data_IF_339938459745
#
_entry.id   IF_339938459745
#
_cell.length_a   1.000
_cell.length_b   1.000
_cell.length_c   1.000
_cell.angle_alpha   90.00
_cell.angle_beta   90.00
_cell.angle_gamma   90.00
#
_symmetry.space_group_name_H-M   'P 1'
#
loop_
_entity.id
_entity.type
_entity.pdbx_description
1 polymer ?
#
# COMPACT_ATOMS: atom_id res chain seq x y z
N UNK A 1 -3.34 -32.52 -25.51
CA UNK A 1 -4.66 -32.25 -24.45
C UNK A 1 -4.92 -31.02 -23.69
N UNK A 2 -4.35 -29.51 -23.89
CA UNK A 2 -4.28 -29.06 -23.05
C UNK A 2 -5.24 -27.81 -23.14
N UNK A 3 -5.88 -27.69 -24.37
CA UNK A 3 -6.31 -26.75 -24.97
C UNK A 3 -8.46 -26.38 -24.66
N UNK A 4 -8.36 -27.16 -24.06
CA UNK A 4 -9.94 -27.26 -23.39
C UNK A 4 -10.69 -26.75 -22.34
N UNK A 5 -9.60 -27.15 -21.24
CA UNK A 5 -9.12 -26.66 -20.21
C UNK A 5 -9.79 -25.01 -19.91
N UNK A 6 -8.62 -24.22 -20.56
CA UNK A 6 -8.45 -22.78 -20.25
C UNK A 6 -9.65 -21.96 -20.81
N UNK A 7 -10.42 -22.33 -21.66
CA UNK A 7 -11.34 -21.45 -21.78
C UNK A 7 -12.54 -21.55 -20.86
N UNK A 8 -12.62 -22.50 -20.24
CA UNK A 8 -13.31 -22.93 -18.53
C UNK A 8 -12.95 -21.95 -17.73
N UNK A 9 -11.44 -22.38 -17.10
CA UNK A 9 -10.72 -21.79 -16.28
C UNK A 9 -10.66 -20.05 -16.58
N UNK A 10 -10.54 -19.31 -17.85
CA UNK A 10 -11.11 -18.01 -17.89
C UNK A 10 -12.59 -17.36 -17.54
N UNK A 11 -13.24 -18.60 -17.88
CA UNK A 11 -14.70 -17.92 -17.76
C UNK A 11 -15.52 -18.14 -16.13
N UNK A 12 -14.85 -19.22 -15.48
CA UNK A 12 -15.32 -19.53 -14.00
C UNK A 12 -15.37 -18.16 -13.26
N UNK A 13 -15.76 -18.23 -11.80
CA UNK A 13 -15.88 -17.43 -11.18
C UNK A 13 -14.78 -17.80 -10.33
N UNK A 14 -14.08 -18.86 -10.46
CA UNK A 14 -12.91 -19.31 -9.11
C UNK A 14 -12.44 -20.31 -10.20
N UNK A 15 -11.62 -20.47 -10.73
CA UNK A 15 -10.63 -21.32 -11.34
C UNK A 15 -9.78 -22.16 -10.96
N UNK A 16 -10.08 -23.81 -10.35
CA UNK A 16 -8.95 -24.51 -9.23
C UNK A 16 -8.07 -25.46 -10.49
N UNK A 17 -6.88 -25.13 -10.48
CA UNK A 17 -6.04 -26.20 -11.14
C UNK A 17 -5.31 -27.45 -9.84
N UNK A 18 -5.03 -28.51 -10.53
CA UNK A 18 -4.54 -29.59 -9.24
C UNK A 18 -3.19 -29.04 -9.54
N UNK A 19 -2.54 -28.69 -8.77
CA UNK A 19 -0.46 -28.63 -9.15
C UNK A 19 -0.38 -29.89 -9.16
N UNK A 20 -0.59 -31.33 -8.98
CA UNK A 20 0.11 -32.41 -8.95
C UNK A 20 0.21 -32.74 -10.75
N UNK A 21 -0.90 -32.64 -11.15
CA UNK A 21 -1.50 -33.41 -12.00
C UNK A 21 -2.21 -32.36 -13.63
N UNK A 22 -2.31 -31.11 -13.30
CA UNK A 22 -2.53 -30.43 -14.11
C UNK A 22 -1.32 -29.67 -15.19
N UNK A 23 -1.86 -29.45 -16.54
CA UNK A 23 -0.71 -29.03 -16.82
C UNK A 23 -0.38 -27.36 -16.25
N UNK A 24 0.99 -26.84 -16.70
CA UNK A 24 1.77 -25.95 -16.62
C UNK A 24 0.91 -24.87 -16.52
N UNK A 25 0.24 -24.65 -18.16
CA UNK A 25 -0.62 -23.57 -18.66
C UNK A 25 -1.92 -23.53 -17.16
N UNK A 26 -2.54 -24.43 -17.38
CA UNK A 26 -3.76 -24.44 -16.10
C UNK A 26 -3.07 -23.79 -15.15
N UNK A 27 -2.39 -24.44 -14.11
CA UNK A 27 -2.01 -23.90 -13.31
C UNK A 27 -1.77 -22.57 -12.85
N UNK A 28 -1.02 -22.22 -14.13
CA UNK A 28 -0.47 -20.44 -14.42
C UNK A 28 -1.90 -19.63 -14.46
N UNK A 29 -3.23 -20.43 -14.95
CA UNK A 29 -4.54 -19.63 -15.42
C UNK A 29 -5.20 -19.74 -13.74
N UNK A 30 -5.27 -20.70 -13.40
CA UNK A 30 -5.90 -20.79 -11.92
C UNK A 30 -5.66 -19.78 -10.79
N UNK A 31 -7.22 -19.52 -10.50
CA UNK A 31 -7.00 -18.74 -8.65
C UNK A 31 -6.08 -19.36 -7.75
N UNK A 32 -6.49 -20.93 -8.32
CA UNK A 32 -6.21 -21.50 -6.65
C UNK A 32 -5.57 -22.76 -7.42
N UNK A 33 -4.30 -23.06 -6.84
CA UNK A 33 -3.59 -24.52 -7.30
C UNK A 33 -3.67 -25.61 -6.10
N UNK A 34 -4.21 -26.92 -6.62
CA UNK A 34 -4.08 -27.77 -5.02
C UNK A 34 -3.03 -28.60 -5.28
N UNK A 35 -2.08 -28.68 -4.24
CA UNK A 35 -1.11 -29.35 -4.42
C UNK A 35 -0.81 -30.88 -3.86
N UNK A 36 -2.64 -31.36 -3.98
CA UNK A 36 -2.83 -32.63 -3.69
C UNK A 36 -3.64 -33.06 -4.99
N UNK A 37 -3.17 -34.47 -4.80
CA UNK A 37 -3.70 -35.18 -5.65
C UNK A 37 -5.80 -35.62 -5.42
N UNK A 38 -5.64 -35.40 -3.82
CA UNK A 38 -7.32 -35.39 -3.55
C UNK A 38 -8.19 -34.55 -3.03
N UNK A 39 -9.41 -34.59 -4.21
CA UNK A 39 -9.99 -33.32 -4.58
C UNK A 39 -11.27 -33.88 -3.35
N UNK A 40 -11.03 -34.64 -1.92
CA UNK A 40 -11.53 -34.56 -0.79
C UNK A 40 -11.60 -33.60 0.10
N UNK A 41 -10.28 -32.33 -0.19
CA UNK A 41 -10.06 -31.11 0.61
C UNK A 41 -10.69 -30.35 0.17
N UNK A 42 -11.56 -30.16 -1.00
CA UNK A 42 -11.93 -29.20 -1.76
C UNK A 42 -13.50 -28.55 -0.35
N UNK A 43 -13.83 -29.30 -0.01
CA UNK A 43 -14.95 -29.15 0.93
C UNK A 43 -14.55 -28.31 2.14
N UNK A 44 -13.62 -28.57 2.44
CA UNK A 44 -12.79 -28.02 3.64
C UNK A 44 -12.05 -26.53 3.23
N UNK A 45 -11.60 -26.21 2.03
CA UNK A 45 -11.01 -25.18 1.86
C UNK A 45 -11.93 -24.33 1.38
N UNK A 46 -13.40 -24.95 1.17
CA UNK A 46 -14.39 -23.86 0.86
C UNK A 46 -15.35 -23.49 2.66
N UNK A 47 -14.92 -24.40 3.31
CA UNK A 47 -15.36 -23.99 4.58
C UNK A 47 -14.45 -22.81 5.10
N UNK A 48 -12.99 -22.91 5.07
CA UNK A 48 -12.46 -22.35 5.79
C UNK A 48 -12.43 -20.83 5.08
N UNK A 49 -12.79 -20.67 3.50
CA UNK A 49 -13.01 -19.65 3.41
C UNK A 49 -14.30 -18.86 3.84
N UNK A 50 -15.86 -19.41 3.99
CA UNK A 50 -16.94 -19.73 4.42
C UNK A 50 -16.23 -18.85 5.80
N UNK A 51 -16.00 -19.61 6.67
CA UNK A 51 -15.57 -18.68 7.94
C UNK A 51 -14.28 -17.50 7.80
N UNK A 52 -13.57 -17.08 6.56
CA UNK A 52 -12.84 -16.44 6.80
C UNK A 52 -13.54 -14.85 6.57
N UNK A 53 -14.98 -15.40 5.34
CA UNK A 53 -15.58 -14.59 4.78
C UNK A 53 -16.75 -13.88 5.52
N UNK A 54 -17.47 -14.68 7.37
CA UNK A 54 -17.57 -14.28 8.19
C UNK A 54 -17.23 -13.45 9.18
N UNK A 55 -15.50 -13.54 9.39
CA UNK A 55 -14.95 -12.91 10.43
C UNK A 55 -14.73 -11.78 9.88
N UNK A 56 -14.22 -11.68 8.11
CA UNK A 56 -14.21 -10.07 7.57
C UNK A 56 -15.59 -9.70 7.79
N UNK A 57 -16.69 -9.78 7.47
CA UNK A 57 -17.87 -9.16 7.68
C UNK A 57 -18.56 -8.82 8.75
N UNK A 58 -17.69 -9.37 9.96
CA UNK A 58 -18.62 -9.07 11.71
C UNK A 58 -16.43 -7.69 11.79
N UNK A 59 -15.85 -7.48 11.06
CA UNK A 59 -14.38 -6.51 10.91
C UNK A 59 -15.77 -5.44 10.83
N UNK A 60 -15.88 -5.46 8.99
CA UNK A 60 -16.34 -4.28 8.59
C UNK A 60 -17.93 -3.72 9.44
N UNK A 61 -18.80 -4.93 9.76
CA UNK A 61 -19.78 -4.83 10.95
C UNK A 61 -19.41 -3.74 11.49
N UNK A 62 -18.78 -4.08 12.62
CA UNK A 62 -17.98 -3.44 13.89
C UNK A 62 -17.56 -2.24 13.61
N UNK A 63 -16.24 -2.59 12.24
CA UNK A 63 -15.94 -0.52 12.59
C UNK A 63 -17.08 -0.12 11.71
N UNK A 64 -17.73 -0.24 10.91
CA UNK A 64 -18.70 0.53 10.18
C UNK A 64 -19.80 1.38 11.68
N UNK A 65 -19.84 0.35 12.55
CA UNK A 65 -20.91 0.52 13.22
C UNK A 65 -19.84 1.45 14.91
N UNK A 66 -19.21 1.72 14.68
CA UNK A 66 -17.73 2.68 15.36
C UNK A 66 -17.93 3.85 14.68
N UNK A 67 -18.03 3.97 13.22
CA UNK A 67 -17.65 5.37 12.86
C UNK A 67 -19.47 5.91 13.20
N UNK A 68 -20.07 5.08 12.36
CA UNK A 68 -21.93 5.42 13.25
C UNK A 68 -22.00 5.87 14.21
N UNK A 69 -21.26 5.66 15.39
CA UNK A 69 -21.75 6.29 16.90
C UNK A 69 -20.66 7.10 17.55
N UNK A 70 -19.48 7.00 16.89
CA UNK A 70 -18.53 8.00 17.35
C UNK A 70 -18.50 9.15 16.44
N UNK A 71 -18.78 9.58 15.79
CA UNK A 71 -18.82 10.77 14.61
C UNK A 71 -19.85 11.41 15.35
N UNK A 72 -21.57 11.46 15.87
CA UNK A 72 -21.93 11.83 15.55
C UNK A 72 -21.54 12.19 17.22
N UNK A 73 -21.21 11.26 18.25
CA UNK A 73 -21.09 11.63 19.63
C UNK A 73 -19.59 12.78 19.53
N UNK A 74 -18.95 12.75 18.70
CA UNK A 74 -17.87 13.65 18.51
C UNK A 74 -18.33 14.99 18.01
N UNK A 75 -19.27 15.33 17.42
CA UNK A 75 -20.14 16.52 16.75
C UNK A 75 -21.20 17.02 17.70
N UNK A 76 -21.57 16.41 18.46
CA UNK A 76 -22.44 17.40 19.18
C UNK A 76 -21.62 16.98 20.86
N UNK A 77 -20.36 16.82 20.24
CA UNK A 77 -19.22 17.24 21.84
C UNK A 77 -19.45 16.15 22.62
N UNK A 78 -20.41 14.96 22.73
CA UNK A 78 -20.65 14.25 24.32
C UNK A 78 -19.48 13.79 24.23
N UNK A 79 -18.42 13.07 23.49
CA UNK A 79 -16.91 12.64 23.90
C UNK A 79 -15.89 13.75 23.02
N UNK A 80 -15.40 14.44 24.05
CA UNK A 80 -13.93 14.54 23.31
C UNK A 80 -13.18 13.99 22.55
N UNK A 81 -12.38 14.62 21.49
CA UNK A 81 -11.76 14.30 20.90
C UNK A 81 -10.68 13.00 21.02
N UNK A 82 -9.96 13.22 22.24
CA UNK A 82 -9.16 12.35 22.87
C UNK A 82 -10.18 11.09 22.88
N UNK A 83 -11.32 11.14 23.67
CA UNK A 83 -11.96 9.89 23.59
C UNK A 83 -12.23 9.19 22.90
N UNK A 84 -12.42 10.26 21.76
CA UNK A 84 -13.10 9.23 20.26
C UNK A 84 -11.75 8.38 20.06
N UNK A 85 -10.14 8.93 19.37
CA UNK A 85 -9.55 8.43 19.72
C UNK A 85 -9.21 7.41 20.52
N UNK A 86 -9.35 7.42 21.02
CA UNK A 86 -9.09 6.10 21.99
C UNK A 86 -10.03 5.39 22.15
N UNK A 87 -11.30 5.01 21.76
CA UNK A 87 -12.44 4.15 21.82
C UNK A 87 -11.69 3.32 20.52
N UNK A 88 -11.80 4.36 19.21
CA UNK A 88 -11.11 4.34 17.99
C UNK A 88 -10.22 3.10 17.81
N UNK A 89 -9.10 3.26 19.06
CA UNK A 89 -7.47 2.56 18.69
C UNK A 89 -8.32 1.37 19.52
N UNK A 90 -9.03 1.58 20.68
CA UNK A 90 -9.08 0.08 21.08
C UNK A 90 -9.90 -0.49 20.39
N UNK A 91 -10.75 -0.59 19.51
CA UNK A 91 -11.46 -1.28 18.36
C UNK A 91 -11.27 -1.85 17.40
N UNK A 92 -9.86 -0.96 16.95
CA UNK A 92 -8.90 -1.86 16.35
C UNK A 92 -8.43 -3.07 16.48
N UNK A 93 -7.96 -3.06 17.90
CA UNK A 93 -7.31 -4.52 18.43
C UNK A 93 -8.07 -5.66 18.54
N UNK A 94 -9.90 -4.92 19.24
CA UNK A 94 -10.67 -6.03 19.10
C UNK A 94 -10.86 -6.93 17.75
N UNK A 95 -11.17 -6.03 16.56
CA UNK A 95 -10.84 -6.15 15.31
C UNK A 95 -9.63 -7.42 14.62
N UNK A 96 -8.56 -6.88 14.95
CA UNK A 96 -6.82 -8.07 14.72
C UNK A 96 -7.35 -8.95 15.51
N UNK A 97 -7.70 -8.84 16.52
CA UNK A 97 -7.67 -10.18 17.81
C UNK A 97 -9.01 -11.11 17.23
N UNK A 98 -10.21 -10.58 16.47
CA UNK A 98 -11.29 -11.29 16.14
C UNK A 98 -10.57 -12.04 14.67
N UNK A 99 -9.41 -11.14 13.76
CA UNK A 99 -9.17 -12.15 12.69
C UNK A 99 -7.93 -12.94 13.13
N UNK A 100 -7.25 -12.81 14.28
CA UNK A 100 -6.18 -13.95 14.57
C UNK A 100 -7.18 -15.43 15.33
N UNK A 101 -8.06 -14.89 15.99
CA UNK A 101 -8.85 -16.15 16.80
C UNK A 101 -9.38 -17.17 15.43
N UNK A 102 -9.82 -16.20 14.07
CA UNK A 102 -9.97 -17.11 12.87
C UNK A 102 -8.79 -18.16 12.63
N UNK A 103 -7.37 -17.95 13.10
CA UNK A 103 -6.35 -18.73 12.51
C UNK A 103 -6.08 -19.93 13.40
N UNK A 104 -6.54 -19.75 14.62
CA UNK A 104 -5.83 -20.58 15.47
C UNK A 104 -6.14 -22.02 15.45
N UNK A 105 -7.32 -22.64 14.64
CA UNK A 105 -8.01 -23.85 14.73
C UNK A 105 -6.46 -24.53 13.27
N UNK A 106 -5.35 -25.05 14.14
CA UNK A 106 -4.88 -25.90 12.84
C UNK A 106 -5.37 -27.64 11.80
N UNK A 107 -5.49 -27.36 10.96
CA UNK A 107 -6.26 -28.75 10.54
C UNK A 107 -4.84 -29.50 10.66
N UNK A 108 -5.10 -30.50 11.38
CA UNK A 108 -4.14 -31.65 11.74
C UNK A 108 -4.17 -32.60 10.17
N UNK A 109 -2.87 -32.45 9.55
CA UNK A 109 -3.32 -32.85 7.76
C UNK A 109 -2.47 -34.18 8.39
N UNK A 110 -3.12 -35.36 7.83
CA UNK A 110 -2.83 -36.59 8.43
C UNK A 110 -1.73 -37.12 7.22
N UNK A 111 -0.61 -37.21 8.53
CA UNK A 111 0.92 -37.20 7.74
C UNK A 111 0.83 -38.49 6.65
N UNK A 112 1.50 -37.44 5.03
CA UNK A 112 1.46 -38.81 4.30
C UNK A 112 2.18 -39.39 4.53
N UNK A 113 1.68 -41.18 3.81
CA UNK A 113 2.47 -42.22 3.76
C UNK A 113 3.70 -41.93 2.86
N UNK A 114 5.52 -41.75 2.46
CA UNK A 114 6.12 -41.65 1.88
C UNK A 114 5.72 -43.00 0.36
N UNK A 115 5.44 -41.86 -0.93
CA UNK A 115 5.94 -43.06 -1.94
C UNK A 115 6.87 -43.17 -2.49
N UNK A 116 7.48 -44.24 -2.55
CA UNK A 116 8.64 -45.02 -3.00
C UNK A 116 9.11 -44.33 -4.04
N UNK A 117 10.20 -43.91 -4.31
CA UNK A 117 10.42 -43.24 -5.42
C UNK A 117 11.40 -44.22 -6.34
N UNK A 118 11.94 -44.52 -7.40
CA UNK A 118 12.26 -45.17 -8.06
C UNK A 118 13.36 -45.09 -8.52
N UNK A 119 14.54 -45.59 -8.14
CA UNK A 119 16.31 -45.40 -8.14
C UNK A 119 16.52 -44.82 -9.35
N UNK A 120 17.85 -43.47 -9.23
CA UNK A 120 18.30 -42.79 -10.23
C UNK A 120 19.17 -44.24 -10.68
N UNK A 121 19.24 -44.23 -12.05
CA UNK A 121 20.07 -44.98 -13.33
C UNK A 121 21.42 -44.12 -13.02
N UNK A 122 22.50 -44.90 -12.79
CA UNK A 122 23.76 -44.08 -12.47
C UNK A 122 24.04 -44.17 -13.70
N UNK A 123 24.62 -43.24 -14.49
CA UNK A 123 25.42 -42.64 -15.41
C UNK A 123 26.69 -41.97 -15.66
N UNK A 124 28.12 -42.89 -15.97
CA UNK A 124 29.14 -42.91 -16.21
C UNK A 124 30.10 -41.67 -16.17
N UNK A 125 31.31 -41.16 -15.38
CA UNK A 125 32.20 -40.37 -15.33
C UNK A 125 32.88 -40.55 -17.04
N UNK A 126 33.60 -39.50 -17.40
CA UNK A 126 34.21 -39.28 -17.79
C UNK A 126 35.34 -37.74 -17.79
N UNK A 127 36.34 -37.59 -17.02
CA UNK A 127 37.24 -36.92 -16.65
C UNK A 127 37.72 -36.27 -18.24
N UNK A 128 38.15 -35.06 -18.17
CA UNK A 128 38.79 -34.18 -18.84
C UNK A 128 39.40 -32.76 -18.43
N UNK A 129 40.75 -32.81 -18.49
CA UNK A 129 41.79 -31.62 -17.55
C UNK A 129 42.32 -30.80 -18.64
N UNK A 130 42.21 -29.46 -18.04
CA UNK A 130 43.35 -28.64 -18.43
C UNK A 130 42.72 -26.85 -18.83
N UNK A 131 43.16 -26.42 -17.12
CA UNK A 131 44.31 -25.64 -16.97
C UNK A 131 44.08 -24.52 -17.84
N UNK A 132 44.14 -23.26 -17.12
CA UNK A 132 45.43 -22.20 -16.71
C UNK A 132 45.05 -20.84 -16.57
N UNK A 133 45.52 -20.74 -15.46
CA UNK A 133 46.06 -19.27 -14.51
C UNK A 133 45.25 -18.17 -14.39
N UNK A 134 45.99 -17.36 -13.07
CA UNK A 134 45.15 -15.93 -13.05
C UNK A 134 45.70 -14.74 -13.46
N UNK A 135 45.27 -13.35 -13.27
CA UNK A 135 45.05 -12.18 -13.22
C UNK A 135 44.91 -11.78 -11.98
N UNK A 136 45.84 -10.51 -11.22
CA UNK A 136 45.66 -9.94 -9.83
C UNK A 136 45.78 -8.16 -10.59
N UNK A 137 44.66 -7.81 -9.46
CA UNK A 137 44.86 -5.90 -9.97
C UNK A 137 44.11 -5.38 -9.87
N UNK A 138 43.46 -4.26 -9.51
CA UNK A 138 43.74 -3.40 -8.46
C UNK A 138 43.85 -1.54 -8.87
N UNK A 139 43.41 -0.97 -7.93
CA UNK A 139 43.00 0.63 -8.19
C UNK A 139 41.84 0.86 -8.15
N UNK A 140 41.02 1.76 -7.19
CA UNK A 140 41.55 3.27 -6.70
C UNK A 140 41.56 4.13 -7.50
N UNK A 141 40.83 5.19 -7.00
CA UNK A 141 40.60 6.88 -6.83
C UNK A 141 38.53 6.28 -7.30
N UNK A 142 38.27 7.77 -6.92
CA UNK A 142 38.30 8.59 -5.92
C UNK A 142 37.06 10.04 -5.80
N UNK A 143 36.55 10.07 -4.39
CA UNK A 143 35.64 11.12 -3.83
C UNK A 143 35.65 12.60 -4.90
N UNK A 144 33.93 13.04 -4.96
CA UNK A 144 33.99 14.37 -5.12
C UNK A 144 33.11 14.99 -4.22
N UNK A 145 33.26 15.63 -3.27
CA UNK A 145 31.89 16.37 -2.35
C UNK A 145 31.83 17.48 -3.28
N UNK A 146 30.65 17.99 -3.30
CA UNK A 146 30.23 19.84 -3.75
C UNK A 146 29.42 20.11 -3.15
N UNK A 147 30.02 21.47 -2.92
CA UNK A 147 29.18 22.11 -1.78
C UNK A 147 28.09 22.96 -1.92
N UNK A 148 26.97 23.29 -0.67
CA UNK A 148 25.97 24.70 -0.85
C UNK A 148 26.70 25.92 -0.73
N UNK A 149 25.65 26.29 -1.50
CA UNK A 149 25.40 28.03 -1.59
C UNK A 149 23.57 27.53 -2.05
N UNK A 150 23.32 28.61 -1.23
CA UNK A 150 23.14 29.82 -0.59
C UNK A 150 22.52 31.07 -1.38
N UNK A 151 20.89 30.88 -1.25
CA UNK A 151 20.43 32.54 -2.04
C UNK A 151 19.81 32.80 -2.83
N UNK A 152 18.48 32.97 -2.91
CA UNK A 152 17.64 33.52 -3.89
C UNK A 152 16.03 33.24 -3.54
N UNK A 153 15.18 34.08 -2.50
CA UNK A 153 13.69 34.39 -2.49
C UNK A 153 13.15 34.83 -3.33
N UNK A 154 12.34 33.82 -3.02
CA UNK A 154 10.87 34.64 -3.46
C UNK A 154 10.14 33.55 -4.95
N UNK A 155 8.77 33.21 -4.76
CA UNK A 155 8.14 32.35 -5.66
C UNK A 155 8.37 30.85 -5.47
N UNK A 156 9.65 30.37 -5.94
CA UNK A 156 9.88 29.29 -5.95
C UNK A 156 9.87 28.48 -5.05
N UNK A 157 9.81 29.06 -3.92
CA UNK A 157 9.68 27.95 -2.63
C UNK A 157 8.45 27.20 -2.00
N UNK A 158 7.15 27.52 -2.78
CA UNK A 158 6.07 26.75 -2.56
C UNK A 158 5.94 25.42 -3.28
N UNK A 159 6.17 25.29 -4.74
CA UNK A 159 5.42 24.57 -5.55
C UNK A 159 6.80 23.29 -5.19
N UNK A 160 8.05 23.49 -5.08
CA UNK A 160 9.05 22.26 -4.91
C UNK A 160 9.10 21.44 -3.59
N UNK A 161 8.41 22.11 -2.20
CA UNK A 161 8.13 20.87 -1.27
C UNK A 161 6.41 20.43 -1.49
N UNK A 162 5.45 21.23 -2.26
CA UNK A 162 4.26 20.18 -2.75
C UNK A 162 4.89 19.42 -3.31
N UNK A 163 5.40 19.42 -4.43
CA UNK A 163 5.74 18.29 -5.39
C UNK A 163 6.05 17.31 -5.11
N UNK A 164 7.13 17.47 -3.96
CA UNK A 164 7.62 16.84 -3.00
C UNK A 164 7.27 15.92 -2.37
N UNK A 165 6.49 16.62 -1.01
CA UNK A 165 5.12 15.68 -0.74
C UNK A 165 4.00 15.33 -0.68
N UNK A 166 3.81 15.64 -2.27
CA UNK A 166 2.63 15.17 -3.37
C UNK A 166 3.14 13.41 -4.02
N UNK A 167 4.40 13.62 -4.41
CA UNK A 167 5.10 12.58 -4.54
C UNK A 167 5.39 11.36 -3.90
N UNK A 168 5.65 11.77 -1.92
CA UNK A 168 5.95 10.51 -1.10
C UNK A 168 4.72 10.42 -0.65
N UNK A 169 3.91 10.34 -0.94
CA UNK A 169 2.40 10.50 -0.09
C UNK A 169 1.97 9.84 -1.30
N UNK A 170 1.97 9.83 -2.78
CA UNK A 170 1.24 8.98 -3.46
C UNK A 170 1.81 7.80 -4.13
N UNK A 171 3.38 7.33 -3.77
CA UNK A 171 3.85 6.27 -4.12
C UNK A 171 3.17 5.06 -4.93
N UNK A 172 2.55 4.72 -3.31
CA UNK A 172 2.03 3.73 -3.14
C UNK A 172 0.73 3.71 -4.28
N UNK A 173 0.22 4.88 -4.51
CA UNK A 173 -1.19 4.96 -5.31
C UNK A 173 -0.63 4.42 -6.38
N UNK A 174 0.52 4.36 -6.74
CA UNK A 174 0.78 4.01 -8.26
C UNK A 174 0.60 2.70 -8.36
N UNK A 175 0.76 1.79 -7.39
CA UNK A 175 1.06 0.03 -7.38
C UNK A 175 -0.99 0.05 -7.22
N UNK A 176 -1.54 0.52 -6.60
CA UNK A 176 -3.06 0.23 -6.86
C UNK A 176 -3.67 1.51 -8.05
N UNK A 177 -3.32 2.37 -8.51
CA UNK A 177 -3.57 2.34 -9.99
C UNK A 177 -3.33 1.64 -11.01
N UNK A 178 -1.96 1.01 -10.93
CA UNK A 178 -1.28 -0.06 -11.69
C UNK A 178 -2.13 -1.20 -11.86
N UNK A 179 -2.95 -1.48 -10.81
CA UNK A 179 -3.51 -3.03 -10.87
C UNK A 179 -5.13 -2.03 -11.78
N UNK A 180 -5.49 -1.18 -11.17
CA UNK A 180 -6.63 -1.01 -12.39
C UNK A 180 -6.38 -1.16 -13.61
N UNK A 181 -5.62 -0.02 -14.10
CA UNK A 181 -5.07 -0.30 -15.39
C UNK A 181 -5.19 -1.98 -16.03
N UNK A 182 -3.90 -2.77 -15.22
CA UNK A 182 -4.00 -4.08 -15.82
C UNK A 182 -5.32 -4.38 -15.81
N UNK A 183 -6.62 -4.34 -15.02
CA UNK A 183 -7.66 -5.07 -15.04
C UNK A 183 -8.60 -4.52 -15.92
N UNK A 184 -8.50 -2.95 -16.21
CA UNK A 184 -8.83 -2.33 -17.51
C UNK A 184 -8.53 -2.51 -18.76
N UNK A 185 -7.29 -3.44 -18.99
CA UNK A 185 -6.81 -3.48 -20.24
C UNK A 185 -7.64 -4.18 -21.35
N UNK A 186 -7.66 -3.22 -22.24
CA UNK A 186 -8.75 -3.72 -23.34
C UNK A 186 -10.09 -3.44 -23.66
N UNK A 187 -10.20 -2.70 -22.19
CA UNK A 187 -11.56 -2.32 -22.43
C UNK A 187 -11.70 -0.25 -23.06
N UNK A 188 -12.41 0.16 -23.58
CA UNK A 188 -12.53 1.33 -23.95
C UNK A 188 -13.00 1.89 -22.76
N UNK A 189 -12.55 3.69 -22.65
CA UNK A 189 -12.91 4.42 -21.82
C UNK A 189 -12.10 3.97 -19.81
N UNK A 190 -11.53 3.36 -20.12
CA UNK A 190 -10.71 3.01 -18.27
C UNK A 190 -10.05 3.72 -18.28
N UNK A 191 -8.99 4.52 -19.00
CA UNK A 191 -8.20 5.62 -18.71
C UNK A 191 -8.77 6.51 -17.80
N UNK A 192 -10.38 7.53 -18.70
CA UNK A 192 -11.20 8.17 -18.37
C UNK A 192 -11.46 7.78 -17.14
N UNK A 193 -12.49 6.66 -16.97
CA UNK A 193 -12.92 6.16 -15.74
C UNK A 193 -11.42 6.09 -14.68
N UNK A 194 -10.99 5.71 -14.48
CA UNK A 194 -9.71 5.64 -13.25
C UNK A 194 -9.28 7.14 -13.38
N UNK A 195 -9.15 8.32 -14.64
CA UNK A 195 -8.69 9.45 -14.09
C UNK A 195 -9.65 10.17 -13.41
N UNK A 196 -10.76 10.05 -13.44
CA UNK A 196 -12.22 10.64 -12.85
C UNK A 196 -12.07 10.54 -11.75
N UNK A 197 -12.36 8.86 -11.23
CA UNK A 197 -12.06 8.15 -9.88
C UNK A 197 -10.80 8.88 -9.38
N UNK A 198 -9.89 8.78 -9.79
CA UNK A 198 -8.63 9.79 -8.88
C UNK A 198 -8.88 10.76 -8.63
N UNK A 199 -9.06 11.60 -9.27
CA UNK A 199 -9.56 12.87 -9.25
C UNK A 199 -10.80 13.16 -8.22
N UNK A 200 -11.90 12.49 -8.13
CA UNK A 200 -12.82 12.44 -7.27
C UNK A 200 -12.15 12.44 -5.97
N UNK A 201 -11.66 10.89 -5.88
CA UNK A 201 -11.29 10.40 -4.44
C UNK A 201 -9.90 11.11 -3.95
N UNK A 202 -8.98 11.87 -4.60
CA UNK A 202 -8.08 12.81 -4.21
C UNK A 202 -8.82 14.26 -4.05
N UNK A 203 -9.84 14.72 -4.40
CA UNK A 203 -10.63 15.92 -4.01
C UNK A 203 -11.12 15.87 -2.69
N UNK A 204 -11.30 14.35 -2.95
CA UNK A 204 -11.72 14.02 -1.13
C UNK A 204 -11.15 14.01 -0.19
N UNK A 205 -10.08 13.48 -0.60
CA UNK A 205 -8.84 13.45 0.84
C UNK A 205 -8.53 15.05 1.10
N UNK A 206 -8.22 15.97 -0.35
CA UNK A 206 -7.78 17.07 0.12
C UNK A 206 -8.77 18.37 0.49
N UNK A 207 -10.03 17.72 0.56
CA UNK A 207 -11.22 18.34 1.42
C UNK A 207 -11.12 18.17 2.73
N UNK A 208 -11.33 17.05 2.78
CA UNK A 208 -10.90 16.69 4.43
C UNK A 208 -9.79 17.17 4.89
N UNK A 209 -8.54 17.02 4.63
CA UNK A 209 -7.29 17.73 4.81
C UNK A 209 -7.58 19.50 5.14
N UNK A 210 -8.05 19.67 4.44
CA UNK A 210 -8.56 21.24 4.53
C UNK A 210 -9.34 21.43 5.84
N UNK A 211 -10.61 20.76 5.80
CA UNK A 211 -11.54 20.46 7.13
C UNK A 211 -11.13 20.47 8.40
N UNK A 212 -10.32 19.56 8.04
CA UNK A 212 -9.14 19.38 9.54
C UNK A 212 -8.61 20.62 10.22
N UNK A 213 -7.75 21.20 8.79
CA UNK A 213 -6.90 22.39 8.63
C UNK A 213 -7.30 23.18 9.54
N UNK A 214 -8.57 23.69 8.79
CA UNK A 214 -9.74 25.04 9.03
C UNK A 214 -9.74 24.98 10.53
N UNK A 215 -10.44 23.14 10.77
CA UNK A 215 -10.92 23.37 12.23
C UNK A 215 -9.75 23.23 13.62
N UNK A 216 -8.59 23.00 12.95
CA UNK A 216 -7.24 22.98 13.57
C UNK A 216 -7.11 24.29 14.06
N UNK A 217 -6.79 24.90 13.21
CA UNK A 217 -6.43 26.31 12.82
C UNK A 217 -7.36 27.49 13.84
N UNK A 218 -8.43 27.05 14.14
CA UNK A 218 -9.11 27.79 14.91
C UNK A 218 -9.59 27.42 16.34
N UNK A 219 -9.30 26.21 16.55
CA UNK A 219 -9.29 25.38 17.93
C UNK A 219 -8.08 25.48 18.76
N UNK A 220 -7.07 25.50 18.03
CA UNK A 220 -5.64 25.24 18.50
C UNK A 220 -4.87 26.63 18.42
N UNK A 221 -3.68 26.59 19.87
CA UNK A 221 -3.00 27.81 20.51
C UNK A 221 -2.15 27.56 19.50
N UNK A 222 -1.30 28.60 18.43
CA UNK A 222 -0.16 28.87 18.07
C UNK A 222 0.84 27.96 18.34
N UNK A 223 1.03 27.87 19.73
CA UNK A 223 1.90 27.49 19.94
C UNK A 223 2.34 25.94 20.17
N UNK A 224 0.72 24.62 19.40
CA UNK A 224 0.88 23.82 19.80
C UNK A 224 1.18 23.03 17.83
N UNK A 225 1.25 24.03 16.92
CA UNK A 225 1.11 23.97 15.54
C UNK A 225 2.49 23.05 15.65
N UNK A 226 3.41 23.86 15.68
CA UNK A 226 4.64 23.36 15.75
C UNK A 226 4.80 21.57 16.26
N UNK A 227 4.03 21.22 17.16
CA UNK A 227 3.97 19.70 17.31
C UNK A 227 3.23 18.80 16.64
N UNK A 228 2.75 19.57 15.44
CA UNK A 228 2.00 18.38 14.74
C UNK A 228 3.01 17.39 14.03
N UNK A 229 4.24 18.23 13.70
CA UNK A 229 5.63 17.64 13.50
C UNK A 229 5.73 15.97 13.69
N UNK A 230 5.35 16.27 14.89
CA UNK A 230 5.16 14.57 15.83
C UNK A 230 4.69 13.39 15.51
N UNK A 231 3.66 13.91 14.39
CA UNK A 231 2.96 13.29 13.75
C UNK A 231 3.73 12.63 12.58
N UNK A 232 4.01 12.73 11.59
CA UNK A 232 4.71 12.27 10.58
C UNK A 232 5.64 11.64 11.42
N UNK A 233 6.67 12.64 12.12
CA UNK A 233 8.10 11.77 12.84
C UNK A 233 7.52 10.51 13.26
N UNK A 234 6.69 10.29 13.96
CA UNK A 234 6.31 8.82 15.09
C UNK A 234 5.88 7.91 13.61
N UNK A 235 4.64 8.62 12.47
CA UNK A 235 4.57 7.38 11.63
C UNK A 235 5.74 6.74 10.77
N UNK A 236 7.16 7.96 10.63
CA UNK A 236 7.80 7.60 9.99
C UNK A 236 9.06 6.62 11.02
N UNK A 237 9.16 6.84 12.30
CA UNK A 237 9.85 6.04 13.24
C UNK A 237 9.17 4.72 13.36
N UNK A 238 8.05 4.43 13.46
CA UNK A 238 6.92 3.88 13.31
C UNK A 238 7.39 2.48 11.94
N UNK A 239 7.43 3.08 11.08
CA UNK A 239 7.68 2.59 9.95
C UNK A 239 8.35 1.85 9.42
N UNK A 240 10.21 2.68 9.88
CA UNK A 240 11.38 2.16 10.16
C UNK A 240 11.27 1.31 10.84
N UNK A 241 11.00 1.30 12.38
CA UNK A 241 11.00 -0.23 12.79
C UNK A 241 10.37 -0.67 12.54
N UNK A 242 9.24 -1.46 12.08
CA UNK A 242 8.66 -2.03 11.44
C UNK A 242 9.46 -3.13 10.53
N UNK A 243 9.85 -2.35 9.31
CA UNK A 243 10.94 -2.58 8.51
C UNK A 243 12.37 -3.13 8.43
N UNK A 244 12.88 -2.84 9.97
CA UNK A 244 13.63 -3.66 10.50
C UNK A 244 13.40 -5.28 10.89
N UNK A 245 12.39 -4.91 11.88
CA UNK A 245 11.83 -5.88 12.77
C UNK A 245 11.35 -7.52 11.38
N UNK A 246 11.19 -7.04 10.37
CA UNK A 246 11.58 -8.18 9.29
C UNK A 246 10.47 -9.53 10.06
N UNK A 247 9.46 -9.17 9.40
CA UNK A 247 8.11 -10.16 9.74
C UNK A 247 7.56 -10.54 8.06
N UNK A 248 8.73 -11.57 8.16
CA UNK A 248 7.90 -11.79 6.66
C UNK A 248 6.51 -12.74 6.49
N UNK A 249 5.65 -11.82 6.31
CA UNK A 249 3.97 -12.37 6.10
C UNK A 249 3.88 -11.55 5.28
N UNK A 250 4.42 -11.41 3.70
CA UNK A 250 3.92 -10.78 2.45
C UNK A 250 3.18 -12.27 2.05
N UNK A 251 1.38 -11.82 2.68
CA UNK A 251 0.03 -12.47 1.87
C UNK A 251 -0.90 -11.72 2.31
N UNK A 252 -0.67 -10.11 1.95
CA UNK A 252 -1.76 -9.55 1.71
C UNK A 252 -2.12 -8.42 1.39
N UNK A 253 -2.05 -8.41 0.01
CA UNK A 253 -2.36 -7.79 -1.38
C UNK A 253 -3.41 -8.69 -2.28
N UNK A 254 -4.58 -8.63 -1.60
CA UNK A 254 -6.29 -9.03 -2.56
C UNK A 254 -7.08 -8.25 -1.94
N UNK A 255 -7.28 -6.96 -1.67
CA UNK A 255 -8.42 -6.46 -1.21
C UNK A 255 -9.58 -5.51 -2.31
N UNK A 256 -8.85 -5.85 -3.56
CA UNK A 256 -10.00 -5.34 -4.66
C UNK A 256 -10.20 -6.77 -5.60
N UNK A 257 -10.72 -7.74 -5.33
CA UNK A 257 -11.16 -8.61 -6.02
C UNK A 257 -12.62 -9.01 -5.85
N UNK A 258 -13.18 -7.67 -6.71
CA UNK A 258 -14.55 -8.01 -6.99
C UNK A 258 -15.59 -7.09 -7.70
N UNK A 259 -14.99 -5.69 -7.85
CA UNK A 259 -15.88 -4.86 -8.05
C UNK A 259 -15.32 -4.38 -9.36
N UNK A 260 -15.99 -3.83 -10.59
CA UNK A 260 -16.28 -3.66 -11.87
C UNK A 260 -15.25 -2.29 -11.78
N UNK A 261 -14.67 -1.83 -12.61
CA UNK A 261 -13.63 -0.84 -13.07
C UNK A 261 -14.33 0.56 -13.09
N UNK A 262 -15.23 0.52 -11.98
CA UNK A 262 -16.06 2.09 -12.08
C UNK A 262 -15.45 2.95 -11.47
N UNK A 263 -15.82 4.19 -11.95
CA UNK A 263 -15.27 5.50 -11.35
C UNK A 263 -15.40 5.48 -9.91
N UNK A 264 -16.85 5.31 -9.44
CA UNK A 264 -16.94 5.19 -7.93
C UNK A 264 -15.87 4.11 -6.62
N UNK A 265 -15.78 3.08 -7.67
CA UNK A 265 -14.86 1.97 -6.82
C UNK A 265 -13.10 2.73 -6.91
N UNK A 266 -12.84 3.47 -8.11
CA UNK A 266 -11.45 4.03 -8.24
C UNK A 266 -11.16 4.95 -7.06
N UNK A 267 -12.31 5.70 -7.09
CA UNK A 267 -12.19 6.47 -5.85
C UNK A 267 -12.39 6.61 -4.81
N UNK A 268 -13.54 5.56 -4.18
CA UNK A 268 -13.42 4.72 -2.66
C UNK A 268 -11.87 3.95 -2.21
N UNK A 269 -10.98 3.43 -3.51
CA UNK A 269 -10.04 2.67 -2.93
C UNK A 269 -9.36 3.73 -2.81
N UNK A 270 -9.10 4.93 -3.70
CA UNK A 270 -8.11 5.78 -3.81
C UNK A 270 -8.27 6.94 -2.17
N UNK A 271 -9.52 7.16 -1.59
CA UNK A 271 -9.78 7.44 -0.37
C UNK A 271 -9.90 6.94 0.42
N UNK A 272 -10.02 5.76 0.42
CA UNK A 272 -9.36 4.55 1.34
C UNK A 272 -8.06 4.26 1.63
N UNK A 273 -7.28 4.34 0.54
CA UNK A 273 -5.78 4.27 0.04
C UNK A 273 -5.03 5.80 1.19
N UNK A 274 -5.23 6.48 0.50
CA UNK A 274 -5.01 7.89 0.90
C UNK A 274 -5.43 8.86 2.26
N UNK A 275 -5.99 7.40 3.14
CA UNK A 275 -6.55 8.04 4.47
C UNK A 275 -5.00 8.74 5.44
N UNK A 276 -3.97 7.69 5.22
CA UNK A 276 -2.81 8.18 5.67
C UNK A 276 -2.08 9.35 5.54
N UNK A 277 -2.35 10.34 3.65
CA UNK A 277 -2.09 11.36 3.60
C UNK A 277 -2.69 12.03 3.93
N UNK A 278 -3.71 12.63 5.08
CA UNK A 278 -4.16 13.31 6.21
C UNK A 278 -3.37 13.72 7.05
N UNK A 279 -2.80 12.43 7.53
CA UNK A 279 -2.01 12.71 8.42
C UNK A 279 -0.96 13.39 8.53
N UNK A 280 -0.35 13.18 6.91
CA UNK A 280 1.10 14.34 6.65
C UNK A 280 -0.01 15.80 5.63
N UNK A 281 -0.80 15.71 5.30
CA UNK A 281 -0.82 16.99 4.85
C UNK A 281 -1.80 17.59 5.71
N UNK A 282 -2.37 17.48 6.75
CA UNK A 282 -3.00 18.17 7.72
C UNK A 282 -1.59 19.47 8.47
N UNK A 283 -0.83 18.45 9.31
CA UNK A 283 0.35 19.05 9.69
C UNK A 283 0.81 20.58 8.94
N UNK A 284 0.96 20.28 7.64
CA UNK A 284 1.75 20.83 6.59
C UNK A 284 0.88 21.98 6.26
N UNK A 285 -0.31 21.75 6.29
CA UNK A 285 -1.30 22.75 6.03
C UNK A 285 -1.31 23.27 7.13
N UNK A 286 -1.27 23.74 8.36
CA UNK A 286 -1.20 24.07 9.52
C UNK A 286 -0.18 25.13 9.44
N UNK A 287 1.29 24.76 8.80
CA UNK A 287 2.47 25.18 9.34
C UNK A 287 2.49 26.19 8.06
N UNK A 288 1.95 26.42 6.72
CA UNK A 288 1.42 27.07 5.67
C UNK A 288 0.43 27.81 5.42
N UNK A 289 0.60 29.47 5.15
CA UNK A 289 -0.50 30.31 5.11
C UNK A 289 -1.54 29.76 4.34
N UNK A 290 -3.21 30.39 4.31
CA UNK A 290 -4.07 29.81 3.61
C UNK A 290 -3.95 30.15 2.10
N UNK A 291 -3.47 31.35 1.80
CA UNK A 291 -2.78 31.26 0.11
C UNK A 291 -1.92 29.83 -0.13
N UNK A 292 -1.16 29.45 0.83
CA UNK A 292 -0.09 28.50 0.51
C UNK A 292 -1.04 27.24 0.14
N UNK A 293 -1.71 26.57 0.97
CA UNK A 293 -2.84 25.48 1.21
C UNK A 293 -3.58 25.75 -0.37
N UNK A 294 -4.13 26.52 -0.78
CA UNK A 294 -4.80 27.15 -1.71
C UNK A 294 -3.92 26.50 -2.91
N UNK A 295 -2.61 26.96 -3.04
CA UNK A 295 -1.51 26.55 -4.04
C UNK A 295 -0.99 25.38 -3.94
N UNK A 296 -0.77 24.54 -3.16
CA UNK A 296 -0.86 22.96 -2.81
C UNK A 296 -2.05 22.42 -2.99
N UNK A 297 -3.05 22.13 -2.97
CA UNK A 297 -4.57 22.23 -3.52
C UNK A 297 -4.71 22.16 -5.49
N UNK A 298 -4.04 23.28 -6.02
CA UNK A 298 -3.77 23.21 -6.89
C UNK A 298 -2.67 22.83 -7.76
N UNK A 299 -1.80 22.32 -7.08
CA UNK A 299 -0.71 22.00 -7.98
C UNK A 299 -0.21 20.24 -7.18
N UNK A 300 -1.55 19.66 -5.87
CA UNK A 300 -1.49 18.62 -6.21
C UNK A 300 -2.70 17.45 -6.95
N UNK A 301 -3.97 18.77 -7.66
CA UNK A 301 -4.74 18.07 -8.71
C UNK A 301 -4.03 18.42 -9.96
N UNK A 302 -3.11 18.73 -10.07
CA UNK A 302 -2.62 18.77 -11.55
C UNK A 302 -1.26 17.79 -11.45
N UNK A 303 -0.91 17.30 -10.03
CA UNK A 303 -0.19 16.41 -10.02
C UNK A 303 -0.61 14.95 -10.52
N UNK A 304 -2.07 14.57 -9.49
CA UNK A 304 -3.16 13.76 -10.06
C UNK A 304 -2.79 13.34 -11.64
N UNK A 305 -2.76 14.10 -12.43
CA UNK A 305 -2.79 13.65 -13.76
C UNK A 305 -1.28 13.06 -14.38
N UNK A 306 -0.45 13.46 -13.65
CA UNK A 306 1.28 12.83 -13.47
C UNK A 306 1.23 11.53 -12.76
N UNK A 307 0.28 11.38 -11.86
CA UNK A 307 0.33 10.56 -11.10
C UNK A 307 -0.53 9.38 -12.02
N UNK A 308 -1.66 9.43 -12.53
CA UNK A 308 -2.38 8.46 -13.43
C UNK A 308 -1.62 7.90 -14.94
N UNK A 309 -1.34 8.90 -15.26
CA UNK A 309 0.11 8.49 -16.17
C UNK A 309 0.95 7.81 -15.96
N UNK A 310 1.33 7.73 -15.04
CA UNK A 310 2.96 7.28 -14.15
C UNK A 310 2.18 6.40 -13.76
N UNK A 311 1.35 5.69 -13.22
CA UNK A 311 0.43 4.39 -12.88
C UNK A 311 0.30 3.73 -14.03
N UNK A 312 -0.12 4.17 -15.29
CA UNK A 312 -0.52 3.65 -16.50
C UNK A 312 1.27 2.78 -16.99
N UNK A 313 1.82 3.72 -17.12
CA UNK A 313 3.24 3.42 -17.36
C UNK A 313 3.86 1.84 -16.67
N UNK A 314 3.79 2.11 -15.52
CA UNK A 314 3.90 0.76 -14.80
C UNK A 314 3.15 -0.70 -15.22
N UNK A 315 1.93 -0.10 -14.92
CA UNK A 315 0.87 -1.16 -15.35
C UNK A 315 1.09 -2.68 -16.97
N UNK A 316 1.83 -1.17 -17.64
CA UNK A 316 2.89 -1.91 -18.98
C UNK A 316 3.96 -2.53 -18.32
N UNK A 317 5.08 -2.37 -17.36
CA UNK A 317 6.00 -2.89 -17.26
C UNK A 317 5.74 -3.37 -15.51
N UNK A 318 6.18 -4.39 -15.74
CA UNK A 318 6.01 -5.41 -14.31
C UNK A 318 7.64 -5.31 -13.85
N UNK A 319 8.75 -5.32 -13.87
CA UNK A 319 9.75 -4.87 -13.54
C UNK A 319 10.02 -3.63 -12.90
N UNK A 320 9.11 -2.45 -13.03
CA UNK A 320 9.37 -0.95 -12.70
C UNK A 320 8.26 -1.89 -11.49
N UNK A 321 7.14 -2.13 -11.28
CA UNK A 321 6.23 -1.96 -10.34
C UNK A 321 7.29 -2.70 -9.22
N UNK A 322 7.82 -3.78 -9.41
CA UNK A 322 8.67 -4.18 -8.38
C UNK A 322 9.51 -3.95 -6.91
N UNK A 323 10.18 -3.26 -8.45
CA UNK A 323 11.28 -2.01 -8.01
C UNK A 323 10.63 -1.07 -6.89
N UNK A 324 9.14 -0.34 -7.22
CA UNK A 324 8.78 0.61 -6.85
C UNK A 324 8.55 0.34 -5.21
N UNK A 325 7.98 -1.17 -5.47
CA UNK A 325 7.18 -1.68 -4.05
C UNK A 325 8.76 -2.15 -3.18
N UNK A 326 9.61 -2.38 -3.74
CA UNK A 326 11.05 -2.31 -2.60
C UNK A 326 11.59 -1.31 -2.69
N UNK A 327 11.68 -0.37 -3.10
CA UNK A 327 11.49 1.44 -2.35
C UNK A 327 10.82 1.67 -1.52
N UNK A 328 9.80 1.28 -1.78
CA UNK A 328 8.36 2.38 -1.11
C UNK A 328 8.90 2.01 0.76
N UNK A 329 9.12 0.56 1.44
CA UNK A 329 9.52 0.34 2.56
C UNK A 329 10.52 1.34 3.15
N UNK A 330 11.85 1.78 2.52
CA UNK A 330 12.63 2.31 2.36
C UNK A 330 12.36 4.41 2.84
N UNK A 331 11.73 3.93 1.53
CA UNK A 331 11.62 5.69 0.94
C UNK A 331 10.94 6.55 2.21
N UNK A 332 9.69 5.93 2.19
CA UNK A 332 8.20 6.14 3.04
C UNK A 332 8.89 6.53 4.63
N UNK A 333 9.47 5.63 5.22
CA UNK A 333 9.88 6.26 6.60
C UNK A 333 10.81 7.58 6.80
N UNK A 334 11.86 7.74 5.74
CA UNK A 334 12.88 8.60 5.77
C UNK A 334 12.49 9.98 5.30
N UNK A 335 11.33 10.18 4.48
CA UNK A 335 10.50 11.16 4.31
C UNK A 335 9.89 12.10 5.19
N UNK A 336 8.73 11.00 5.84
CA UNK A 336 8.06 11.17 6.69
C UNK A 336 9.05 11.66 7.93
N UNK A 337 10.09 10.70 8.38
CA UNK A 337 11.03 11.55 9.70
C UNK A 337 11.40 13.07 8.88
N UNK A 338 11.85 12.99 8.13
CA UNK A 338 12.65 14.06 7.49
C UNK A 338 11.53 15.38 7.37
N UNK A 339 10.46 15.52 7.14
CA UNK A 339 9.11 16.56 7.17
C UNK A 339 8.96 16.27 8.78
N UNK A 340 8.55 15.40 9.70
CA UNK A 340 8.29 15.62 10.94
C UNK A 340 9.33 16.65 11.60
N UNK A 341 10.84 16.24 11.53
CA UNK A 341 11.80 17.02 12.09
C UNK A 341 11.98 18.25 11.36
N UNK A 342 11.48 18.66 10.02
CA UNK A 342 11.55 20.18 9.41
C UNK A 342 10.12 20.99 9.58
N UNK A 343 9.30 20.57 10.18
CA UNK A 343 8.07 21.12 10.92
C UNK A 343 8.08 21.17 11.91
N UNK A 344 9.05 20.45 12.78
CA UNK A 344 8.96 20.79 14.28
C UNK A 344 10.38 22.24 14.09
N UNK A 345 11.27 21.93 13.58
CA UNK A 345 12.78 22.68 13.86
C UNK A 345 11.85 24.05 13.19
N UNK A 346 11.24 24.11 12.28
CA UNK A 346 10.80 25.12 11.16
C UNK A 346 9.41 26.14 12.38
N UNK A 347 8.83 25.06 12.84
CA UNK A 347 8.04 25.68 14.18
C UNK A 347 8.48 26.11 15.27
N UNK A 348 9.35 25.65 15.85
CA UNK A 348 10.17 26.03 17.23
C UNK A 348 11.38 27.14 16.73
N UNK A 349 12.35 27.66 15.87
CA UNK A 349 12.99 28.64 15.15
C UNK A 349 12.28 29.70 14.80
N UNK A 350 10.98 30.21 15.51
CA UNK A 350 10.30 31.58 15.03
C UNK A 350 9.91 32.13 16.51
N UNK A 351 10.18 31.43 17.83
CA UNK A 351 9.72 31.57 19.07
C UNK A 351 10.92 32.44 19.67
N UNK A 352 11.80 32.71 19.12
CA UNK A 352 13.07 33.57 19.25
C UNK A 352 13.31 35.10 18.65
#
# INVERSE_FOLDING_TARGET
>A
MASTTLPALATADVGIAMGAMGTDVAIETADVALMGEDLRHLPQAFSHARRARRIMLQNVGLSLGLIIALVPLALFGVLGLAAVVLVHELAEIVVIANGCAGRTQHTRWPARRPIRQPAPLARRRSARRRDRRPHRRGDLWAGKRHRRHGGGRMIVSSVLPAIGLFIVTNIDDIIVLSLFFARGAGQRGTTARITAGQYLGFAGILGAAVVVTLGAGAFLPPEVIPYFGLIPLALGLWAAWEAWRGNDDDDDDDKVAGKNVGVLTVAAVTFANGGDNIGVYVPVFLSVGPAAVVAYCIVFLALVAVLVLAARFVATRRPIAEVLERWEHVLFPIVLIGLGIFILVSGLAFEN
#
